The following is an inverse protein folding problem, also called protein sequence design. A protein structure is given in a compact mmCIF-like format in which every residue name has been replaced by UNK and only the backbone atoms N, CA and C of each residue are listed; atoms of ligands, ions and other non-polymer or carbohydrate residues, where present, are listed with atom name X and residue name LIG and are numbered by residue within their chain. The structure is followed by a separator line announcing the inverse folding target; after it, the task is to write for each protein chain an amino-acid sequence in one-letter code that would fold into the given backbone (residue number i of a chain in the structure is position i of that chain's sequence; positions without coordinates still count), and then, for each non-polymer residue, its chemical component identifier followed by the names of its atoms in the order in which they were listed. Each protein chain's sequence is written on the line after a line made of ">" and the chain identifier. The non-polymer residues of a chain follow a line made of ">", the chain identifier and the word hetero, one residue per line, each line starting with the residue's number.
data_IF_628635343845
#
_entry.id   IF_628635343845
#
_cell.length_a   1.000
_cell.length_b   1.000
_cell.length_c   1.000
_cell.angle_alpha   90.00
_cell.angle_beta   90.00
_cell.angle_gamma   90.00
#
_symmetry.space_group_name_H-M   'P 1'
#
loop_
_entity.id
_entity.type
_entity.pdbx_description
1 polymer ?
#
# COMPACT_ATOMS: atom_id res chain seq x y z
N UNK A 1 35.54 -16.56 24.20
CA UNK A 1 35.29 -15.40 24.98
C UNK A 1 35.38 -16.03 26.73
N UNK A 2 36.66 -16.45 27.54
CA UNK A 2 36.24 -16.61 29.01
C UNK A 2 35.59 -16.08 29.83
N UNK A 3 34.21 -16.17 30.21
CA UNK A 3 33.59 -16.02 31.44
C UNK A 3 33.93 -16.12 32.63
N UNK A 4 34.67 -15.04 33.19
CA UNK A 4 35.80 -15.53 34.66
C UNK A 4 34.57 -15.48 35.76
N UNK A 5 33.93 -16.61 35.72
CA UNK A 5 33.22 -16.37 37.56
C UNK A 5 33.72 -16.13 38.62
N UNK A 6 33.91 -15.29 39.21
CA UNK A 6 34.19 -14.58 40.31
C UNK A 6 34.36 -15.64 41.70
N UNK A 7 32.77 -16.32 41.88
CA UNK A 7 33.00 -17.10 43.16
C UNK A 7 32.69 -18.80 42.86
N UNK A 8 33.14 -19.20 43.66
CA UNK A 8 32.71 -20.89 43.71
C UNK A 8 31.37 -20.92 43.77
N UNK A 9 30.13 -21.38 43.05
CA UNK A 9 28.99 -21.25 43.22
C UNK A 9 28.36 -22.00 41.93
N UNK A 10 27.47 -22.86 42.00
CA UNK A 10 26.32 -22.94 40.59
C UNK A 10 25.84 -21.88 39.89
N UNK A 11 26.53 -21.84 38.71
CA UNK A 11 25.81 -20.62 37.39
C UNK A 11 25.12 -21.07 36.46
N UNK A 12 23.69 -20.44 36.56
CA UNK A 12 22.88 -21.10 35.34
C UNK A 12 22.62 -19.61 34.36
N UNK A 13 23.46 -19.97 32.91
CA UNK A 13 23.15 -19.31 31.91
C UNK A 13 22.24 -19.28 30.95
N UNK A 14 21.22 -18.94 31.19
CA UNK A 14 19.97 -19.07 30.18
C UNK A 14 20.54 -18.16 28.76
N UNK A 15 21.16 -19.17 28.04
CA UNK A 15 21.27 -18.69 26.74
C UNK A 15 20.12 -18.54 25.74
N UNK A 16 19.15 -17.63 25.73
CA UNK A 16 17.82 -18.19 24.70
C UNK A 16 18.59 -17.56 22.73
N UNK A 17 18.75 -18.89 22.72
CA UNK A 17 19.27 -19.28 21.42
C UNK A 17 18.24 -18.51 20.64
N UNK A 18 16.82 -18.77 20.65
CA UNK A 18 16.08 -19.21 19.92
C UNK A 18 16.04 -17.75 18.72
N UNK A 19 15.94 -17.67 17.85
CA UNK A 19 15.89 -16.85 16.84
C UNK A 19 14.42 -16.11 16.97
N UNK A 20 14.28 -14.76 16.65
CA UNK A 20 13.06 -14.49 16.88
C UNK A 20 12.08 -15.55 15.50
N UNK A 21 11.37 -16.32 15.91
CA UNK A 21 10.89 -17.19 14.97
C UNK A 21 9.80 -16.58 13.94
N UNK A 22 9.05 -15.55 14.05
CA UNK A 22 8.73 -14.56 13.19
C UNK A 22 8.81 -13.34 12.72
N UNK A 23 9.69 -13.19 11.67
CA UNK A 23 9.36 -12.13 10.84
C UNK A 23 8.18 -11.78 10.26
N UNK A 24 7.81 -10.83 10.81
CA UNK A 24 6.21 -10.01 10.23
C UNK A 24 6.41 -9.72 9.06
N UNK A 25 5.82 -10.91 7.93
CA UNK A 25 5.06 -10.83 6.70
C UNK A 25 4.55 -9.81 6.32
N UNK A 26 4.37 -8.89 5.59
CA UNK A 26 2.92 -7.86 5.42
C UNK A 26 1.89 -9.09 4.91
N UNK A 27 0.63 -9.00 5.49
CA UNK A 27 -0.23 -10.27 4.96
C UNK A 27 -0.72 -10.12 4.38
N UNK A 28 -0.86 -8.50 3.24
CA UNK A 28 -1.70 -7.79 2.26
C UNK A 28 -1.26 -6.64 1.41
N UNK A 29 -0.89 -7.15 0.29
CA UNK A 29 -0.53 -6.28 -0.47
C UNK A 29 -1.97 -6.46 -1.44
N UNK A 30 -2.55 -5.52 -1.26
CA UNK A 30 -3.72 -5.02 -2.27
C UNK A 30 -3.72 -4.94 -3.71
N UNK A 31 -4.30 -4.90 -4.51
CA UNK A 31 -4.30 -5.13 -5.97
C UNK A 31 -5.52 -4.95 -6.45
N UNK A 32 -5.15 -3.53 -7.21
CA UNK A 32 -6.80 -2.73 -7.68
C UNK A 32 -6.88 -3.23 -9.60
N UNK A 33 -8.25 -3.76 -10.29
CA UNK A 33 -8.31 -3.93 -11.37
C UNK A 33 -9.30 -2.69 -11.83
N UNK A 34 -9.42 -2.09 -13.04
CA UNK A 34 -10.14 -1.34 -13.55
C UNK A 34 -9.80 -0.24 -14.39
N UNK A 35 -10.26 0.64 -14.97
CA UNK A 35 -10.24 1.74 -15.91
C UNK A 35 -9.59 3.03 -15.03
N UNK A 36 -8.14 2.85 -15.70
CA UNK A 36 -7.19 4.47 -15.39
C UNK A 36 -7.49 5.53 -16.45
N UNK A 37 -7.43 6.76 -16.34
CA UNK A 37 -7.15 7.77 -17.28
C UNK A 37 -6.14 7.44 -18.17
N UNK A 38 -4.90 6.85 -17.88
CA UNK A 38 -3.83 6.52 -18.78
C UNK A 38 -3.13 5.45 -18.20
N UNK A 39 -2.04 4.94 -19.20
CA UNK A 39 -1.69 3.66 -18.84
C UNK A 39 -0.06 3.78 -19.43
N UNK A 40 0.82 4.85 -18.49
CA UNK A 40 1.83 5.07 -18.98
C UNK A 40 3.21 5.65 -17.88
N UNK A 41 4.29 4.63 -18.03
CA UNK A 41 5.10 5.21 -17.48
C UNK A 41 6.45 5.79 -18.56
N UNK A 42 6.92 6.95 -18.67
CA UNK A 42 8.11 7.24 -19.13
C UNK A 42 8.10 7.10 -20.80
N UNK A 43 6.91 6.56 -21.33
CA UNK A 43 6.68 6.45 -22.62
C UNK A 43 6.72 4.70 -22.60
N UNK A 44 6.54 4.51 -22.06
CA UNK A 44 5.99 2.68 -21.83
C UNK A 44 4.86 2.58 -21.82
N UNK A 45 3.90 1.68 -22.41
CA UNK A 45 2.41 1.39 -21.98
C UNK A 45 2.62 0.31 -21.08
N UNK A 46 1.76 0.68 -20.11
CA UNK A 46 1.62 -0.29 -19.00
C UNK A 46 -0.01 -0.63 -18.79
N UNK A 47 -0.63 -0.85 -20.07
CA UNK A 47 -1.98 -1.64 -20.41
C UNK A 47 -1.67 -3.09 -20.50
N UNK A 48 -2.74 -3.33 -19.29
CA UNK A 48 -2.56 -5.08 -18.60
C UNK A 48 -0.84 -5.45 -18.00
N UNK A 49 -0.28 -4.78 -17.89
CA UNK A 49 0.97 -4.93 -16.84
C UNK A 49 0.85 -4.46 -15.21
N UNK A 50 0.81 -5.47 -15.01
CA UNK A 50 0.71 -5.72 -13.38
C UNK A 50 2.00 -4.30 -12.84
N UNK A 51 1.80 -3.14 -12.30
CA UNK A 51 2.55 -2.34 -11.72
C UNK A 51 2.32 -2.30 -10.26
N UNK A 52 3.59 -2.43 -9.99
CA UNK A 52 3.63 -2.18 -8.45
C UNK A 52 3.66 -0.24 -8.02
N UNK A 53 3.06 -0.12 -7.38
CA UNK A 53 2.74 1.25 -6.38
C UNK A 53 3.33 1.43 -5.33
N UNK A 54 3.60 2.07 -4.75
CA UNK A 54 4.42 2.69 -3.37
C UNK A 54 3.76 3.83 -2.65
N UNK A 55 3.03 4.56 -3.61
CA UNK A 55 2.71 5.64 -3.05
C UNK A 55 1.61 6.39 -3.99
N UNK A 56 0.97 7.37 -3.90
CA UNK A 56 -0.09 7.71 -4.86
C UNK A 56 0.39 8.72 -5.76
N UNK A 57 1.46 9.22 -5.51
CA UNK A 57 1.91 9.73 -6.06
C UNK A 57 2.58 9.28 -7.65
N UNK A 58 2.97 7.73 -7.62
CA UNK A 58 3.33 6.92 -8.31
C UNK A 58 2.17 6.81 -9.26
N UNK A 59 1.11 6.81 -8.31
CA UNK A 59 -0.17 6.10 -9.08
C UNK A 59 -0.94 7.04 -9.87
N UNK A 60 -0.69 8.43 -9.41
CA UNK A 60 -1.21 9.74 -10.28
C UNK A 60 -0.19 9.91 -11.47
N UNK A 61 1.19 9.49 -11.32
CA UNK A 61 2.17 9.71 -12.40
C UNK A 61 1.87 8.51 -13.47
N UNK A 62 1.65 7.26 -13.54
CA UNK A 62 1.32 6.45 -14.19
C UNK A 62 -0.07 6.15 -14.56
N UNK A 63 -1.18 6.35 -13.95
CA UNK A 63 -2.49 6.16 -13.97
C UNK A 63 -3.78 7.62 -13.96
N UNK A 64 -2.72 8.08 -13.65
CA UNK A 64 -3.57 9.78 -13.75
C UNK A 64 -4.65 10.24 -12.80
N UNK A 65 -5.50 10.95 -12.66
CA UNK A 65 -6.56 11.15 -11.96
C UNK A 65 -7.83 10.51 -11.92
N UNK A 66 -8.90 10.85 -11.34
CA UNK A 66 -10.41 10.52 -11.33
C UNK A 66 -10.98 11.14 -12.52
N UNK A 67 -11.78 9.98 -13.36
CA UNK A 67 -12.30 10.96 -13.83
C UNK A 67 -13.54 11.73 -13.53
N UNK A 68 -13.98 13.20 -14.17
CA UNK A 68 -14.49 13.63 -13.49
C UNK A 68 -16.14 13.52 -13.91
N UNK A 69 -16.86 13.46 -12.65
CA UNK A 69 -18.04 13.42 -12.91
C UNK A 69 -19.09 14.97 -13.52
N UNK A 70 -19.71 14.53 -14.86
CA UNK A 70 -20.54 15.93 -15.32
C UNK A 70 -21.74 15.38 -14.14
N UNK A 71 -22.21 16.68 -13.32
CA UNK A 71 -23.23 16.96 -12.31
C UNK A 71 -24.24 17.95 -13.72
N UNK A 72 -25.21 17.39 -13.93
CA UNK A 72 -26.16 18.26 -14.75
C UNK A 72 -27.75 19.04 -14.02
N UNK A 73 -27.19 19.73 -13.40
CA UNK A 73 -28.59 20.48 -12.11
C UNK A 73 -29.48 20.89 -13.26
N UNK A 74 -30.96 20.40 -13.40
CA UNK A 74 -31.50 21.14 -14.07
C UNK A 74 -33.03 21.77 -13.41
N UNK A 75 -33.04 22.89 -13.02
CA UNK A 75 -33.80 23.67 -12.62
C UNK A 75 -35.16 23.85 -13.20
N UNK A 76 -36.38 22.79 -12.61
CA UNK A 76 -38.04 23.35 -13.12
C UNK A 76 -38.46 24.42 -12.53
N UNK A 77 -38.84 25.37 -12.87
CA UNK A 77 -39.92 26.63 -12.56
C UNK A 77 -40.63 26.55 -11.36
N UNK A 78 -40.37 25.19 -11.12
CA UNK A 78 -41.32 25.47 -9.28
C UNK A 78 -40.18 25.07 -8.10
N UNK A 79 -39.21 25.51 -8.48
CA UNK A 79 -38.10 25.03 -6.82
C UNK A 79 -37.89 23.75 -6.24
N UNK A 80 -38.30 22.98 -7.09
CA UNK A 80 -37.60 21.34 -6.97
C UNK A 80 -36.76 20.95 -7.89
N UNK A 81 -35.62 21.03 -6.67
CA UNK A 81 -33.93 20.31 -7.17
C UNK A 81 -34.23 19.18 -7.73
N UNK A 82 -34.15 18.19 -8.53
CA UNK A 82 -33.56 17.50 -8.66
C UNK A 82 -32.24 16.71 -9.01
N UNK A 83 -31.65 15.91 -8.95
CA UNK A 83 -30.35 15.77 -9.07
C UNK A 83 -30.01 14.70 -10.08
N UNK A 84 -29.15 14.19 -11.30
CA UNK A 84 -29.38 12.89 -11.89
C UNK A 84 -27.99 12.69 -12.05
#
# INVERSE_FOLDING_TARGET
>A
MATSYKTPNVYIEEISKLPPSVAGVSTGIPAFIGYTEKAEDNGEDLTNVPTRITSLLEYENFFGFAKPTEIAVTTNAADEVTIQ
#
